data_IF_049411331701
#
_entry.id   IF_049411331701
#
_cell.length_a   1.000
_cell.length_b   1.000
_cell.length_c   1.000
_cell.angle_alpha   90.00
_cell.angle_beta   90.00
_cell.angle_gamma   90.00
#
_symmetry.space_group_name_H-M   'P 1'
#
loop_
_entity.id
_entity.type
_entity.pdbx_description
1 polymer ?
#
# COMPACT_ATOMS: atom_id res chain seq x y z
N UNK A 1 24.57 -26.31 -8.02
CA UNK A 1 22.86 -26.40 -8.17
C UNK A 1 22.34 -25.61 -6.93
N UNK A 2 21.47 -24.63 -7.42
CA UNK A 2 20.16 -23.60 -6.14
C UNK A 2 19.63 -24.48 -6.15
N UNK A 3 19.68 -24.94 -4.62
CA UNK A 3 17.61 -25.40 -4.64
C UNK A 3 17.03 -24.28 -3.83
N UNK A 4 15.64 -24.35 -4.81
CA UNK A 4 14.96 -22.80 -4.34
C UNK A 4 14.02 -23.66 -3.72
N UNK A 5 13.95 -23.54 -2.43
CA UNK A 5 12.70 -23.82 -1.55
C UNK A 5 11.60 -23.15 -1.62
N UNK A 6 11.03 -23.82 -2.21
CA UNK A 6 9.27 -23.42 -2.81
C UNK A 6 8.65 -23.96 -1.56
N UNK A 7 8.65 -23.17 -0.70
CA UNK A 7 7.39 -23.03 0.50
C UNK A 7 5.92 -23.67 -0.70
N UNK A 8 5.42 -24.79 0.35
CA UNK A 8 4.11 -25.40 -0.36
C UNK A 8 3.42 -24.59 0.39
N UNK A 9 2.25 -23.32 0.03
CA UNK A 9 1.72 -22.62 0.71
C UNK A 9 0.14 -23.43 1.11
N UNK A 10 -0.40 -24.49 1.16
CA UNK A 10 -0.51 -25.65 1.82
C UNK A 10 -0.70 -26.13 3.36
N UNK A 11 0.70 -25.93 3.67
CA UNK A 11 1.05 -26.21 4.94
C UNK A 11 1.29 -24.92 5.62
N UNK A 12 0.44 -24.94 7.17
CA UNK A 12 0.65 -24.20 8.19
C UNK A 12 1.85 -23.75 8.84
N UNK A 13 2.89 -24.52 7.78
CA UNK A 13 4.49 -24.28 8.66
C UNK A 13 5.26 -23.50 7.41
N UNK A 14 4.50 -22.40 7.34
CA UNK A 14 5.18 -21.47 6.69
C UNK A 14 6.23 -20.57 7.87
N UNK A 15 7.75 -21.13 7.78
CA UNK A 15 8.79 -20.57 8.50
C UNK A 15 8.64 -18.80 8.49
N UNK A 16 7.41 -17.92 8.87
CA UNK A 16 7.23 -16.62 8.56
C UNK A 16 7.80 -16.06 10.06
N UNK A 17 8.23 -16.55 10.72
CA UNK A 17 9.16 -16.52 12.15
C UNK A 17 10.13 -15.61 11.84
N UNK A 18 10.62 -14.59 12.43
CA UNK A 18 11.72 -13.92 12.16
C UNK A 18 13.40 -15.21 12.75
N UNK A 19 13.03 -15.87 13.68
CA UNK A 19 13.70 -16.90 14.29
C UNK A 19 14.40 -17.61 13.89
N UNK A 20 13.18 -18.20 12.81
CA UNK A 20 13.91 -19.47 11.96
C UNK A 20 14.07 -19.05 10.58
N UNK A 21 14.21 -17.68 10.07
CA UNK A 21 14.55 -16.92 8.91
C UNK A 21 16.34 -17.43 9.22
N UNK A 22 16.30 -15.92 10.35
CA UNK A 22 17.75 -16.00 10.35
C UNK A 22 18.66 -17.23 11.20
N UNK A 23 17.81 -18.12 11.57
CA UNK A 23 18.42 -19.63 11.88
C UNK A 23 18.92 -20.33 10.38
N UNK A 24 17.76 -20.03 9.32
CA UNK A 24 18.10 -20.51 8.06
C UNK A 24 19.17 -19.73 7.55
N UNK A 25 19.28 -18.82 7.04
CA UNK A 25 20.41 -17.51 6.57
C UNK A 25 21.46 -17.91 7.16
N UNK A 26 21.62 -18.08 8.82
CA UNK A 26 23.35 -18.25 9.03
C UNK A 26 23.28 -19.57 8.87
N UNK A 27 22.25 -20.68 8.64
CA UNK A 27 23.18 -22.15 8.27
C UNK A 27 23.86 -21.93 7.05
N UNK A 28 23.14 -20.87 5.83
CA UNK A 28 23.73 -20.84 4.40
C UNK A 28 24.95 -20.37 4.58
N UNK A 29 24.95 -19.62 5.47
CA UNK A 29 26.03 -18.51 5.74
C UNK A 29 27.49 -19.34 5.95
N UNK A 30 27.24 -20.11 7.18
CA UNK A 30 27.64 -21.70 7.36
C UNK A 30 28.60 -22.41 6.16
N UNK A 31 27.72 -22.53 5.18
CA UNK A 31 28.05 -23.12 4.10
C UNK A 31 28.23 -22.48 2.94
N UNK A 32 28.56 -21.18 2.98
CA UNK A 32 28.89 -20.88 1.78
C UNK A 32 28.68 -18.87 1.92
N UNK A 33 29.15 -18.13 0.68
CA UNK A 33 28.45 -16.87 0.32
C UNK A 33 27.09 -16.62 0.12
N UNK A 34 26.37 -16.24 1.11
CA UNK A 34 25.25 -15.69 1.11
C UNK A 34 25.60 -14.10 0.50
N UNK A 35 24.85 -13.40 -0.37
CA UNK A 35 24.60 -12.22 -1.07
C UNK A 35 23.67 -11.18 0.04
N UNK A 36 22.66 -11.83 0.33
CA UNK A 36 21.46 -11.06 0.81
C UNK A 36 19.97 -12.11 0.98
N UNK A 37 19.34 -11.39 1.11
CA UNK A 37 17.55 -12.19 1.37
C UNK A 37 16.91 -11.04 0.43
N UNK A 38 15.90 -11.91 -0.27
CA UNK A 38 14.72 -10.96 -1.25
C UNK A 38 13.38 -11.32 -0.52
N UNK A 39 13.08 -10.28 0.00
CA UNK A 39 12.16 -9.97 1.38
C UNK A 39 10.69 -9.52 0.37
N UNK A 40 10.80 -9.12 -0.88
CA UNK A 40 9.79 -9.11 -2.02
C UNK A 40 9.45 -10.54 -3.00
N UNK A 41 8.07 -10.29 -3.59
CA UNK A 41 7.67 -11.84 -4.34
C UNK A 41 6.85 -12.47 -3.46
N UNK A 42 6.82 -12.10 -1.86
CA UNK A 42 5.77 -13.08 -0.95
C UNK A 42 4.89 -12.76 -0.62
N UNK A 43 4.64 -11.40 -1.16
CA UNK A 43 3.44 -11.04 0.04
C UNK A 43 3.97 -9.85 0.93
N UNK A 44 2.87 -9.57 1.81
CA UNK A 44 3.30 -8.82 3.06
C UNK A 44 4.02 -9.20 4.78
N UNK A 45 4.12 -10.63 4.58
CA UNK A 45 4.62 -11.49 5.34
C UNK A 45 6.00 -11.39 5.30
N UNK A 46 7.16 -11.58 4.36
CA UNK A 46 8.31 -11.51 4.30
C UNK A 46 8.87 -10.09 4.00
N UNK A 47 8.02 -8.89 3.57
CA UNK A 47 8.37 -7.53 3.89
C UNK A 47 8.70 -6.80 4.84
N UNK A 48 7.80 -7.43 6.34
CA UNK A 48 7.72 -6.84 7.33
C UNK A 48 9.03 -7.30 7.91
N UNK A 49 9.68 -8.27 7.73
CA UNK A 49 11.13 -9.12 8.47
C UNK A 49 11.64 -8.06 7.69
N UNK A 50 12.27 -7.34 6.54
CA UNK A 50 12.99 -6.35 6.28
C UNK A 50 13.91 -5.85 7.51
N UNK A 51 13.20 -4.80 8.20
CA UNK A 51 13.90 -4.28 8.78
C UNK A 51 14.71 -5.13 10.59
N UNK A 52 13.58 -6.39 10.82
CA UNK A 52 14.56 -7.05 11.42
C UNK A 52 15.64 -8.24 11.06
N UNK A 53 15.58 -8.29 9.87
CA UNK A 53 16.54 -8.78 9.28
C UNK A 53 18.11 -7.91 9.05
N UNK A 54 17.73 -6.28 8.27
CA UNK A 54 18.70 -5.59 8.35
C UNK A 54 19.76 -6.01 9.59
N UNK A 55 18.44 -5.82 10.58
CA UNK A 55 19.15 -5.32 12.58
C UNK A 55 20.08 -6.47 13.06
N UNK A 56 19.88 -7.67 12.25
CA UNK A 56 20.55 -8.65 12.28
C UNK A 56 21.52 -8.89 11.40
N UNK A 57 22.09 -8.13 10.89
CA UNK A 57 23.61 -7.85 10.03
C UNK A 57 23.06 -8.94 8.36
N UNK A 58 21.50 -8.86 8.40
CA UNK A 58 21.39 -10.14 7.05
C UNK A 58 21.41 -8.58 5.61
N UNK A 59 22.05 -8.75 4.68
CA UNK A 59 22.03 -7.61 3.58
C UNK A 59 20.65 -8.16 3.06
N UNK A 60 19.17 -6.93 2.82
CA UNK A 60 18.40 -6.80 2.00
C UNK A 60 18.61 -6.57 0.50
N UNK A 61 18.58 -7.69 -0.41
CA UNK A 61 18.37 -7.37 -1.96
C UNK A 61 17.19 -6.67 -2.51
N UNK A 62 17.45 -5.92 -3.45
CA UNK A 62 16.24 -5.30 -3.76
C UNK A 62 16.16 -3.85 -3.15
N UNK A 63 14.66 -3.27 -3.23
CA UNK A 63 14.40 -2.17 -2.43
C UNK A 63 15.03 -2.28 -1.02
N UNK A 64 15.59 -1.15 -0.61
CA UNK A 64 16.08 -0.68 1.10
C UNK A 64 14.49 -1.41 1.90
N UNK A 65 14.67 -1.69 3.08
CA UNK A 65 14.20 -1.65 4.55
C UNK A 65 13.64 -0.18 4.79
N UNK A 66 14.14 1.10 4.62
CA UNK A 66 13.70 2.06 4.63
C UNK A 66 12.66 2.56 3.92
N UNK A 67 12.93 2.68 2.54
CA UNK A 67 11.93 2.79 1.71
C UNK A 67 10.67 2.49 1.57
N UNK A 68 10.80 0.50 1.74
CA UNK A 68 9.95 -0.20 2.32
C UNK A 68 9.12 0.76 3.36
N UNK A 69 9.52 0.74 4.43
CA UNK A 69 8.59 1.51 5.33
C UNK A 69 8.17 2.46 5.15
N UNK A 70 8.52 3.61 4.42
CA UNK A 70 8.94 4.99 3.90
C UNK A 70 7.34 5.07 2.90
N UNK A 71 7.34 3.61 2.08
CA UNK A 71 5.99 3.21 1.50
C UNK A 71 4.75 3.03 2.42
N UNK A 72 4.83 2.61 3.61
CA UNK A 72 3.96 2.24 4.56
C UNK A 72 3.21 2.68 5.73
N UNK A 73 4.39 3.71 6.14
CA UNK A 73 4.27 4.87 6.80
C UNK A 73 3.35 5.85 6.35
N UNK A 74 2.59 6.22 6.72
CA UNK A 74 1.07 7.00 6.29
C UNK A 74 2.10 8.19 6.47
N UNK A 75 2.52 9.40 7.79
CA UNK A 75 2.79 10.55 7.61
C UNK A 75 4.41 10.56 6.68
N UNK A 76 4.97 9.58 6.68
CA UNK A 76 6.18 9.88 6.15
C UNK A 76 6.08 9.55 4.54
N UNK A 77 5.03 8.96 4.29
CA UNK A 77 4.60 9.05 2.40
C UNK A 77 3.90 10.18 2.24
N UNK A 78 3.01 10.65 2.72
CA UNK A 78 2.61 11.76 2.35
C UNK A 78 3.40 12.94 2.69
N UNK A 79 4.45 12.97 3.50
CA UNK A 79 5.37 13.89 3.11
C UNK A 79 6.26 13.70 1.80
N UNK A 80 6.56 12.46 1.21
CA UNK A 80 6.84 12.32 0.07
C UNK A 80 6.15 12.92 -0.93
N UNK A 81 4.76 12.55 -0.65
CA UNK A 81 3.46 13.37 -1.98
C UNK A 81 3.79 14.79 -2.22
N UNK A 82 3.55 14.97 -0.86
CA UNK A 82 3.87 16.72 -1.03
C UNK A 82 5.11 17.23 -1.80
N UNK A 83 6.23 16.63 -1.25
CA UNK A 83 7.24 17.23 -2.14
C UNK A 83 7.10 17.02 -3.26
N UNK A 84 7.15 15.77 -3.84
CA UNK A 84 6.71 15.17 -5.40
C UNK A 84 5.87 16.06 -6.06
N UNK A 85 4.83 17.25 -5.06
CA UNK A 85 3.56 18.11 -5.75
C UNK A 85 2.57 16.84 -6.20
N UNK A 86 2.22 15.59 -6.15
CA UNK A 86 1.38 14.75 -6.63
C UNK A 86 0.14 14.51 -5.12
N UNK A 87 -0.97 14.47 -5.69
CA UNK A 87 -2.22 14.37 -4.58
C UNK A 87 -2.77 13.56 -3.93
N UNK A 88 -3.42 13.37 -3.00
CA UNK A 88 -3.99 11.97 -2.54
C UNK A 88 -5.35 12.85 -1.73
N UNK A 89 -6.11 11.61 -1.49
CA UNK A 89 -7.08 11.87 -0.65
C UNK A 89 -7.12 12.67 0.59
N UNK A 90 -7.82 13.76 0.86
CA UNK A 90 -7.69 14.98 2.23
C UNK A 90 -7.65 13.29 3.09
N UNK A 91 -7.18 13.68 4.38
CA UNK A 91 -7.06 12.68 5.48
C UNK A 91 -6.66 13.13 6.77
N UNK A 92 -7.46 12.75 8.06
CA UNK A 92 -7.14 12.53 9.13
C UNK A 92 -7.17 11.92 10.12
N UNK A 93 -6.64 11.80 11.58
CA UNK A 93 -7.00 10.86 12.43
C UNK A 93 -7.63 11.39 13.49
N UNK A 94 -8.19 10.36 14.07
CA UNK A 94 -9.15 10.35 14.99
C UNK A 94 -9.27 10.01 16.15
N UNK A 95 -8.98 10.15 17.58
CA UNK A 95 -8.76 9.55 19.21
C UNK A 95 -10.31 9.62 19.88
N UNK A 96 -11.09 11.03 19.15
CA UNK A 96 -12.27 11.60 19.83
C UNK A 96 -13.46 11.74 18.89
N UNK A 97 -14.58 11.60 19.37
CA UNK A 97 -16.07 12.24 18.22
C UNK A 97 -15.43 13.58 18.31
N UNK A 98 -14.84 14.32 18.76
CA UNK A 98 -14.95 16.20 18.75
C UNK A 98 -13.65 15.85 17.43
N UNK A 99 -12.86 15.23 17.59
CA UNK A 99 -11.17 15.29 16.78
C UNK A 99 -11.90 14.44 15.44
N UNK A 100 -12.86 13.72 15.51
CA UNK A 100 -13.74 12.63 13.89
C UNK A 100 -14.56 13.57 13.29
N UNK A 101 -15.43 14.64 14.02
CA UNK A 101 -16.23 15.48 13.71
C UNK A 101 -15.46 16.81 13.15
N UNK A 102 -14.53 17.51 13.87
CA UNK A 102 -13.35 18.50 12.72
C UNK A 102 -12.90 17.93 11.85
N UNK A 103 -11.83 16.62 11.86
CA UNK A 103 -11.48 16.26 11.00
C UNK A 103 -12.30 15.84 9.59
N UNK A 104 -13.13 15.58 9.67
CA UNK A 104 -14.59 14.88 8.88
C UNK A 104 -15.20 16.37 8.32
N UNK A 105 -15.19 17.64 9.34
CA UNK A 105 -15.84 19.32 8.61
C UNK A 105 -14.81 19.78 7.78
N UNK A 106 -13.37 19.40 8.27
CA UNK A 106 -12.05 19.83 7.12
C UNK A 106 -12.15 19.17 5.78
N UNK A 107 -12.26 17.89 5.77
CA UNK A 107 -12.65 17.01 4.72
C UNK A 107 -13.45 17.69 3.76
N UNK A 108 -14.79 17.78 3.52
CA UNK A 108 -15.89 17.35 3.83
C UNK A 108 -16.61 16.08 3.44
N UNK A 109 -17.55 15.83 3.27
CA UNK A 109 -18.79 14.91 3.32
C UNK A 109 -18.75 14.34 1.83
N UNK A 110 -18.59 13.25 1.45
CA UNK A 110 -18.52 11.86 2.00
C UNK A 110 -17.00 11.91 2.54
N UNK A 111 -17.12 11.09 3.54
CA UNK A 111 -15.97 10.55 4.41
C UNK A 111 -15.82 8.88 4.30
N UNK A 112 -14.79 8.19 4.02
CA UNK A 112 -14.55 6.98 4.10
C UNK A 112 -14.10 6.66 5.85
N UNK A 113 -14.35 5.92 6.55
CA UNK A 113 -13.36 5.74 8.02
C UNK A 113 -13.15 4.61 8.15
N UNK A 114 -12.18 4.32 9.02
CA UNK A 114 -11.65 3.29 8.87
C UNK A 114 -10.89 3.20 10.22
N UNK A 115 -11.05 2.02 10.67
CA UNK A 115 -10.80 2.12 12.19
C UNK A 115 -9.42 0.97 11.83
N UNK A 116 -8.20 1.81 12.98
CA UNK A 116 -7.13 1.33 12.63
C UNK A 116 -6.46 -0.37 13.14
N UNK A 117 -7.26 -0.56 13.67
CA UNK A 117 -7.42 -2.77 13.99
C UNK A 117 -8.65 -3.33 13.61
N UNK A 118 -8.99 -3.36 12.38
CA UNK A 118 -9.73 -4.50 11.68
C UNK A 118 -9.16 -5.01 10.72
N UNK A 119 -8.79 -6.24 11.11
CA UNK A 119 -8.45 -7.33 10.24
C UNK A 119 -9.60 -7.84 8.79
N UNK A 120 -9.18 -7.99 7.68
CA UNK A 120 -10.09 -7.94 6.76
C UNK A 120 -11.31 -6.71 6.32
N UNK A 121 -11.04 -5.76 6.33
CA UNK A 121 -11.93 -4.74 5.74
C UNK A 121 -13.16 -4.54 6.30
N UNK A 122 -13.67 -5.23 7.19
CA UNK A 122 -14.76 -5.60 7.40
C UNK A 122 -15.89 -4.19 8.56
N UNK A 123 -15.13 -3.38 8.28
CA UNK A 123 -15.25 -1.87 9.52
C UNK A 123 -15.21 -0.42 8.89
N UNK A 124 -14.60 -0.38 7.34
CA UNK A 124 -14.49 0.83 6.97
C UNK A 124 -16.61 1.03 6.39
N UNK A 125 -16.42 1.99 6.42
CA UNK A 125 -17.75 2.91 6.08
C UNK A 125 -17.58 4.61 5.60
N UNK A 126 -18.21 4.03 4.46
CA UNK A 126 -18.58 5.65 4.12
C UNK A 126 -20.04 6.38 4.82
N UNK A 127 -19.71 7.23 5.13
CA UNK A 127 -20.36 8.45 5.82
C UNK A 127 -21.01 9.81 5.47
N UNK A 128 -21.72 9.66 4.79
CA UNK A 128 -22.35 11.06 3.95
C UNK A 128 -23.03 12.57 4.94
N UNK A 129 -22.82 12.06 6.17
CA UNK A 129 -23.74 13.14 7.44
C UNK A 129 -22.95 12.99 8.69
N UNK A 130 -22.83 14.05 9.51
CA UNK A 130 -22.01 14.19 10.95
C UNK A 130 -23.07 13.10 11.68
N UNK A 131 -24.25 13.00 11.94
CA UNK A 131 -24.78 12.15 12.50
C UNK A 131 -24.59 10.62 12.12
N UNK A 132 -24.15 10.32 11.06
CA UNK A 132 -23.84 8.94 10.31
C UNK A 132 -22.54 8.38 11.14
N UNK A 133 -21.26 9.91 11.07
CA UNK A 133 -20.63 9.75 11.62
C UNK A 133 -20.26 9.48 12.90
N UNK A 134 -21.65 10.03 13.61
CA UNK A 134 -21.99 9.82 15.40
C UNK A 134 -21.92 8.62 15.73
N UNK A 135 -23.07 8.30 15.34
CA UNK A 135 -22.88 6.84 15.07
C UNK A 135 -21.96 5.76 14.69
N UNK A 136 -21.43 5.52 14.24
CA UNK A 136 -20.36 4.95 13.58
C UNK A 136 -19.02 5.19 14.74
N UNK A 137 -18.86 6.05 15.29
CA UNK A 137 -17.50 6.71 15.99
C UNK A 137 -17.59 5.91 17.69
N UNK A 138 -19.13 6.13 17.83
CA UNK A 138 -19.88 5.31 18.85
C UNK A 138 -19.37 3.96 19.23
N UNK A 139 -19.71 3.37 18.06
CA UNK A 139 -19.73 1.59 18.14
C UNK A 139 -18.29 1.50 17.58
N UNK A 140 -17.23 2.36 16.94
CA UNK A 140 -16.21 1.97 16.86
C UNK A 140 -14.81 1.63 18.32
N UNK A 141 -15.43 3.15 18.80
CA UNK A 141 -14.58 3.58 20.28
C UNK A 141 -15.09 2.60 21.52
N UNK A 142 -16.29 2.00 21.23
CA UNK A 142 -16.35 0.79 22.03
C UNK A 142 -15.85 -0.80 21.55
N UNK A 143 -15.36 -0.71 20.51
CA UNK A 143 -15.03 -1.91 19.67
C UNK A 143 -13.35 -2.24 20.03
N UNK A 144 -12.37 -1.00 19.53
CA UNK A 144 -11.24 -1.06 19.19
C UNK A 144 -10.38 -0.10 20.46
N UNK A 145 -11.36 0.38 21.43
CA UNK A 145 -10.56 0.96 22.68
C UNK A 145 -10.13 2.08 22.02
N UNK A 146 -8.13 2.53 22.52
CA UNK A 146 -7.57 3.56 22.25
C UNK A 146 -6.83 3.86 21.18
N UNK A 147 -7.52 2.64 19.96
CA UNK A 147 -6.96 2.97 18.90
C UNK A 147 -7.38 4.26 17.52
N UNK A 148 -7.00 4.84 16.85
CA UNK A 148 -7.57 5.38 16.32
C UNK A 148 -8.44 5.01 15.18
N UNK A 149 -9.53 6.36 14.65
CA UNK A 149 -10.20 6.05 13.31
C UNK A 149 -9.62 7.08 12.40
N UNK A 150 -9.23 5.88 11.24
CA UNK A 150 -8.95 6.84 9.79
C UNK A 150 -9.92 7.66 9.10
N UNK A 151 -9.65 8.83 8.78
CA UNK A 151 -10.85 9.30 8.29
C UNK A 151 -10.72 9.78 6.94
N UNK A 152 -10.68 9.47 5.73
CA UNK A 152 -10.51 9.92 4.58
C UNK A 152 -11.23 10.61 3.68
N UNK A 153 -11.31 11.34 2.91
CA UNK A 153 -12.05 12.03 1.37
C UNK A 153 -12.84 10.61 0.72
N UNK A 154 -13.45 10.59 0.57
CA UNK A 154 -14.33 9.16 -0.28
C UNK A 154 -14.45 9.86 -1.60
N UNK A 155 -13.66 9.53 -2.86
CA UNK A 155 -14.14 9.90 -3.77
C UNK A 155 -15.01 9.71 -4.84
N UNK A 156 -16.28 9.57 -4.17
CA UNK A 156 -17.53 9.13 -4.90
C UNK A 156 -17.07 9.10 -6.91
N UNK A 157 -17.55 8.18 -7.32
CA UNK A 157 -17.64 8.05 -8.66
C UNK A 157 -16.37 8.10 -9.65
N UNK A 158 -15.33 7.65 -8.41
CA UNK A 158 -13.79 7.78 -8.97
C UNK A 158 -13.61 6.61 -10.14
N UNK A 159 -12.31 6.99 -10.87
CA UNK A 159 -11.98 5.62 -11.58
C UNK A 159 -10.94 5.21 -10.42
N UNK A 160 -10.88 4.33 -10.21
CA UNK A 160 -10.01 3.15 -9.65
C UNK A 160 -8.81 2.68 -10.64
N UNK A 161 -7.42 2.77 -10.34
CA UNK A 161 -6.51 2.33 -11.37
C UNK A 161 -4.98 1.88 -10.91
N UNK A 162 -4.99 0.73 -10.90
CA UNK A 162 -3.45 -0.16 -10.65
C UNK A 162 -2.39 -0.18 -11.83
N UNK A 163 -0.99 0.56 -11.01
CA UNK A 163 0.18 0.58 -11.91
C UNK A 163 1.25 -0.31 -11.55
N UNK A 164 1.00 -1.53 -12.34
CA UNK A 164 2.40 -2.13 -12.00
C UNK A 164 3.69 -1.32 -12.66
N UNK A 165 4.83 -1.67 -11.79
CA UNK A 165 6.07 -1.12 -11.93
C UNK A 165 7.36 -1.84 -11.94
N UNK A 166 7.90 -2.17 -12.86
CA UNK A 166 9.58 -2.39 -12.51
C UNK A 166 10.66 -1.97 -12.53
N UNK A 167 11.59 -1.78 -11.62
CA UNK A 167 12.69 -0.66 -11.29
C UNK A 167 14.06 -1.58 -11.01
N UNK A 168 15.01 -0.75 -11.59
CA UNK A 168 16.19 -0.99 -10.88
C UNK A 168 16.80 0.71 -10.62
N UNK A 169 18.22 0.60 -10.39
CA UNK A 169 18.43 2.12 -9.87
C UNK A 169 18.66 2.59 -10.87
N UNK A 170 18.46 2.19 -12.45
CA UNK A 170 18.96 3.19 -13.73
C UNK A 170 17.51 3.44 -14.41
N UNK A 171 16.91 2.45 -14.64
CA UNK A 171 15.46 2.68 -15.45
C UNK A 171 14.49 1.82 -14.23
N UNK A 172 13.07 2.92 -15.18
CA UNK A 172 11.92 2.47 -14.49
C UNK A 172 11.06 2.19 -15.62
N UNK A 173 9.85 0.85 -15.27
CA UNK A 173 9.50 -0.10 -16.66
C UNK A 173 8.34 0.62 -16.04
N UNK A 174 6.89 0.92 -16.72
CA UNK A 174 5.85 1.00 -16.67
C UNK A 174 5.09 -0.66 -16.78
N UNK A 175 5.30 -1.22 -16.45
CA UNK A 175 4.60 -2.97 -16.82
C UNK A 175 3.10 -3.06 -17.27
N UNK A 176 2.48 -2.29 -16.63
CA UNK A 176 1.02 -2.03 -16.99
C UNK A 176 -0.03 -0.83 -16.11
N UNK A 177 -0.69 -0.45 -16.45
CA UNK A 177 -1.55 0.37 -16.53
C UNK A 177 -2.88 -0.48 -16.39
N UNK A 178 -3.79 -0.76 -15.14
CA UNK A 178 -5.30 -1.19 -15.17
C UNK A 178 -6.06 -0.44 -14.89
N UNK A 179 -7.51 -0.52 -15.55
CA UNK A 179 -8.13 0.48 -14.99
C UNK A 179 -9.45 -0.56 -14.28
N UNK A 180 -10.01 -0.18 -12.98
CA UNK A 180 -10.90 -1.13 -12.80
C UNK A 180 -12.41 -0.87 -13.22
N UNK A 181 -13.12 -1.71 -13.23
CA UNK A 181 -14.22 -2.11 -13.93
C UNK A 181 -15.65 -1.61 -12.61
N UNK A 182 -15.18 -1.78 -11.65
CA UNK A 182 -15.89 -2.11 -10.60
C UNK A 182 -15.99 -0.19 -9.90
N UNK A 183 -16.89 0.00 -9.27
CA UNK A 183 -17.10 1.24 -8.71
C UNK A 183 -15.95 1.75 -7.36
N UNK A 184 -15.46 2.25 -7.21
CA UNK A 184 -14.15 2.60 -6.62
C UNK A 184 -14.79 2.53 -4.98
N UNK A 185 -13.78 1.71 -4.06
CA UNK A 185 -13.72 1.62 -2.85
C UNK A 185 -14.07 -0.07 -2.67
N UNK A 186 -14.12 -0.90 -3.83
CA UNK A 186 -14.08 -2.38 -4.08
C UNK A 186 -12.56 -2.52 -4.09
N UNK A 187 -12.56 -3.65 -3.07
CA UNK A 187 -11.10 -4.06 -2.96
C UNK A 187 -10.27 -4.83 -4.13
N UNK A 188 -9.01 -4.40 -4.29
CA UNK A 188 -8.31 -4.75 -6.19
C UNK A 188 -8.56 -5.84 -6.21
N UNK A 189 -8.50 -7.15 -4.53
CA UNK A 189 -8.41 -7.91 -5.41
C UNK A 189 -10.00 -8.92 -5.64
N UNK A 190 -10.88 -8.23 -5.69
CA UNK A 190 -12.25 -8.27 -5.79
C UNK A 190 -12.84 -7.50 -6.91
N UNK A 191 -12.29 -6.63 -7.72
CA UNK A 191 -12.49 -5.98 -8.98
C UNK A 191 -11.69 -6.42 -10.58
N UNK A 192 -12.53 -6.59 -11.19
CA UNK A 192 -12.14 -6.91 -12.70
C UNK A 192 -11.79 -6.03 -13.05
N UNK A 193 -10.15 -5.99 -13.92
CA UNK A 193 -9.20 -4.86 -14.50
C UNK A 193 -9.43 -5.36 -15.93
N UNK A 194 -9.36 -3.38 -16.42
CA UNK A 194 -8.99 -3.61 -17.81
C UNK A 194 -7.34 -3.60 -18.33
N UNK A 195 -6.99 -3.87 -18.87
CA UNK A 195 -5.61 -3.59 -19.74
C UNK A 195 -5.66 -3.93 -20.87
N UNK A 196 -5.48 -2.72 -21.76
CA UNK A 196 -5.20 -1.28 -21.84
C UNK A 196 -6.19 -0.77 -20.84
N UNK A 197 -6.70 0.46 -20.13
CA UNK A 197 -7.30 1.08 -19.88
C UNK A 197 -8.46 1.08 -20.96
N UNK A 198 -9.68 1.33 -20.45
CA UNK A 198 -10.85 1.53 -21.72
C UNK A 198 -11.50 3.11 -21.99
N UNK A 199 -11.83 3.22 -20.46
CA UNK A 199 -12.70 4.78 -20.65
C UNK A 199 -11.33 6.18 -20.36
N UNK A 200 -10.44 5.87 -19.82
CA UNK A 200 -9.44 7.31 -19.37
C UNK A 200 -8.98 7.50 -20.31
N UNK A 201 -8.87 8.98 -20.91
CA UNK A 201 -8.07 9.75 -22.04
C UNK A 201 -7.01 9.72 -21.82
N UNK A 202 -5.85 9.17 -22.77
CA UNK A 202 -4.29 9.45 -23.56
C UNK A 202 -3.59 10.23 -22.34
N UNK A 203 -4.48 11.59 -22.05
CA UNK A 203 -3.36 12.30 -21.61
C UNK A 203 -3.49 12.27 -19.65
N UNK A 204 -4.70 11.46 -19.75
CA UNK A 204 -5.00 10.85 -17.94
C UNK A 204 -3.98 9.59 -17.69
N UNK A 205 -3.40 8.67 -18.71
CA UNK A 205 -3.06 7.39 -18.87
C UNK A 205 -1.33 8.01 -18.56
N UNK A 206 -1.21 9.16 -19.60
CA UNK A 206 0.31 9.55 -19.62
C UNK A 206 0.82 10.06 -18.19
N UNK A 207 -0.19 10.60 -17.58
CA UNK A 207 -0.34 11.29 -16.37
C UNK A 207 -0.27 10.59 -15.30
N UNK A 208 -1.01 9.49 -15.07
CA UNK A 208 -0.57 8.10 -14.29
C UNK A 208 1.10 7.52 -14.50
N UNK A 209 1.59 7.20 -15.79
CA UNK A 209 2.42 6.96 -15.99
C UNK A 209 3.67 7.42 -15.37
N UNK A 210 3.61 8.97 -15.57
CA UNK A 210 4.79 9.97 -15.13
C UNK A 210 4.41 9.56 -13.55
N UNK A 211 3.97 9.39 -12.92
CA UNK A 211 3.47 9.84 -11.42
C UNK A 211 4.06 8.81 -10.83
N UNK A 212 3.68 7.26 -11.67
CA UNK A 212 4.01 6.02 -11.33
C UNK A 212 5.79 6.23 -10.86
N UNK A 213 6.63 6.72 -12.50
CA UNK A 213 7.40 6.30 -12.33
C UNK A 213 8.75 7.36 -11.52
N UNK A 214 7.86 8.74 -11.44
CA UNK A 214 8.16 9.45 -10.12
C UNK A 214 8.19 9.17 -9.03
N UNK A 215 7.42 8.63 -8.54
CA UNK A 215 7.33 7.30 -7.55
C UNK A 215 7.86 6.47 -7.10
N UNK A 216 8.29 5.76 -8.09
CA UNK A 216 9.92 4.49 -8.26
C UNK A 216 10.77 5.03 -8.10
N UNK A 217 10.97 5.88 -8.66
CA UNK A 217 12.63 6.88 -8.46
C UNK A 217 12.58 7.42 -6.61
N UNK A 218 11.93 8.00 -6.66
CA UNK A 218 11.79 9.00 -4.96
C UNK A 218 11.92 7.93 -3.59
N UNK A 219 11.37 6.64 -4.27
CA UNK A 219 11.29 5.55 -3.27
C UNK A 219 12.54 4.39 -3.37
N UNK A 220 13.38 5.19 -4.57
CA UNK A 220 14.58 4.00 -4.90
C UNK A 220 14.23 2.51 -5.07
N UNK A 221 13.50 2.41 -5.70
CA UNK A 221 12.68 1.14 -6.40
C UNK A 221 13.55 0.05 -6.71
N UNK A 222 13.60 -0.95 -6.28
CA UNK A 222 14.66 -1.95 -6.84
C UNK A 222 13.81 -3.20 -7.10
N UNK A 223 13.16 -3.54 -7.91
CA UNK A 223 12.03 -4.35 -8.09
C UNK A 223 11.00 -4.50 -8.57
N UNK A 224 9.80 -4.89 -7.93
CA UNK A 224 8.53 -4.56 -8.15
C UNK A 224 7.71 -3.75 -7.17
N UNK A 225 6.67 -2.27 -8.15
CA UNK A 225 5.98 -1.62 -6.94
C UNK A 225 4.65 -2.12 -7.82
N UNK A 226 3.52 -1.56 -7.17
CA UNK A 226 1.89 -1.81 -7.65
C UNK A 226 1.82 -0.12 -6.83
N UNK A 227 1.18 0.93 -7.54
CA UNK A 227 0.81 2.11 -7.08
C UNK A 227 -0.70 2.31 -8.06
N UNK A 228 -1.39 2.65 -6.82
CA UNK A 228 -3.34 2.33 -6.59
C UNK A 228 -3.14 4.08 -6.95
N UNK A 229 -4.41 4.91 -7.88
CA UNK A 229 -4.11 5.49 -8.02
C UNK A 229 -6.02 5.70 -8.23
N UNK A 230 -6.75 7.24 -7.72
CA UNK A 230 -7.89 7.18 -8.51
C UNK A 230 -7.57 8.34 -9.60
N UNK A 231 -8.98 8.50 -10.41
CA UNK A 231 -8.83 9.39 -11.21
C UNK A 231 -10.54 9.79 -10.75
N UNK A 232 -10.74 11.36 -10.56
CA UNK A 232 -11.89 11.78 -10.58
C UNK A 232 -11.67 13.07 -11.07
N UNK A 233 -12.67 13.47 -11.85
CA UNK A 233 -12.65 14.79 -12.78
C UNK A 233 -11.92 15.65 -13.52
N UNK A 234 -10.83 13.84 -14.00
CA UNK A 234 -9.75 14.74 -14.94
C UNK A 234 -8.29 14.41 -13.88
N UNK A 235 -8.82 14.70 -12.50
CA UNK A 235 -7.47 14.75 -11.54
C UNK A 235 -6.81 13.48 -10.94
N UNK A 236 -5.78 13.35 -10.91
CA UNK A 236 -5.29 11.89 -10.73
C UNK A 236 -4.42 11.56 -8.78
N UNK A 237 -5.33 11.39 -8.30
CA UNK A 237 -4.98 11.31 -6.82
C UNK A 237 -4.18 9.34 -6.71
N UNK A 238 -2.95 9.97 -5.38
CA UNK A 238 -2.47 8.57 -5.04
C UNK A 238 -2.81 7.54 -4.13
N UNK A 239 -3.33 6.84 -4.05
CA UNK A 239 -4.34 6.12 -3.03
C UNK A 239 -2.87 5.25 -2.40
N UNK A 240 -2.12 4.39 -2.50
CA UNK A 240 -1.46 3.72 -2.04
C UNK A 240 -0.19 3.22 -2.64
N UNK A 241 0.64 2.96 -2.14
CA UNK A 241 1.88 2.20 -3.30
C UNK A 241 2.75 1.25 -2.03
N UNK A 242 2.36 -0.13 -2.73
CA UNK A 242 3.11 -1.24 -2.30
C UNK A 242 4.34 -1.85 -3.18
N UNK A 243 5.06 -1.60 -2.00
CA UNK A 243 6.75 -2.33 -2.75
C UNK A 243 6.62 -4.14 -2.62
N UNK A 244 7.72 -4.44 -3.51
CA UNK A 244 7.59 -5.83 -3.74
C UNK A 244 6.57 -6.70 -4.36
N UNK A 245 5.60 -6.20 -4.78
CA UNK A 245 4.18 -6.68 -5.22
C UNK A 245 3.89 -6.07 -6.62
N UNK A 246 3.49 -7.11 -7.63
CA UNK A 246 2.40 -6.57 -8.45
C UNK A 246 1.00 -7.17 -8.23
N UNK A 247 0.13 -6.62 -8.78
CA UNK A 247 -1.34 -7.32 -8.89
C UNK A 247 -1.39 -8.32 -10.25
N UNK A 248 -0.09 -8.56 -11.11
CA UNK A 248 -0.12 -9.71 -12.09
C UNK A 248 0.32 -10.55 -11.93
#
# INVERSE_FOLDING_TARGET
AYEIYQCDWSSDVCSSDLEDVIEIVRREQSRGRVLGVIVQFGGQTPLKLAGALAAADIPILGTSPDAIDLAEDRERFQKLLDRLGLRQPASGTAYSLEEAERAAAAIGYPVLLRPSYVLGGRAMKIVHTPEALRGFIAEAVRVSGKNPVLIDSYLQDATEVDVDVVADRESVFVAGIMEHIEEAGIHSGDSACSLPPYSLPKATIDEIARQAEVLARALDVVGLMNVQFAVKDGEVYVLEVKIGRAHV
#
